data_IF_739331532047
#
_entry.id   IF_739331532047
#
_cell.length_a   1.000
_cell.length_b   1.000
_cell.length_c   1.000
_cell.angle_alpha   90.00
_cell.angle_beta   90.00
_cell.angle_gamma   90.00
#
_symmetry.space_group_name_H-M   'P 1'
#
loop_
_entity.id
_entity.type
_entity.pdbx_description
1 polymer ?
#
# COMPACT_ATOMS: atom_id res chain seq x y z
N UNK A 1 3.25 -13.85 16.49
CA UNK A 1 4.04 -14.18 15.60
C UNK A 1 2.99 -14.23 14.39
N UNK A 2 3.48 -13.65 13.53
CA UNK A 2 3.04 -13.31 12.09
C UNK A 2 3.65 -14.92 11.44
N UNK A 3 2.10 -15.27 11.06
CA UNK A 3 2.38 -16.81 10.47
C UNK A 3 1.41 -16.15 8.64
N UNK A 4 2.81 -16.91 7.43
CA UNK A 4 2.50 -16.34 6.46
C UNK A 4 2.46 -18.07 5.36
N UNK A 5 1.10 -17.66 4.76
CA UNK A 5 0.87 -18.78 4.21
C UNK A 5 0.93 -18.17 2.31
N UNK A 6 2.21 -19.39 2.01
CA UNK A 6 2.38 -18.78 0.37
C UNK A 6 1.42 -18.84 -0.61
N UNK A 7 0.27 -18.03 -0.34
CA UNK A 7 -0.49 -17.76 -1.26
C UNK A 7 -1.38 -16.33 -1.01
N UNK A 8 -1.76 -15.32 -2.46
CA UNK A 8 -2.84 -14.52 -2.09
C UNK A 8 -3.96 -14.59 -0.78
N UNK A 9 -4.07 -13.84 -0.59
CA UNK A 9 -5.44 -13.74 0.13
C UNK A 9 -6.74 -13.74 -1.04
N UNK A 10 -6.96 -13.04 -1.68
CA UNK A 10 -8.01 -13.29 -2.71
C UNK A 10 -7.12 -13.59 -4.57
N UNK A 11 -7.29 -14.33 -5.01
CA UNK A 11 -6.37 -14.33 -6.64
C UNK A 11 -6.45 -13.18 -6.87
N UNK A 12 -5.24 -13.11 -7.65
CA UNK A 12 -5.14 -11.94 -8.61
C UNK A 12 -4.98 -12.57 -10.02
N UNK A 13 -5.71 -12.34 -11.01
CA UNK A 13 -5.76 -12.94 -12.66
C UNK A 13 -6.00 -11.76 -13.75
N UNK A 14 -4.85 -10.62 -13.84
CA UNK A 14 -5.17 -9.64 -14.62
C UNK A 14 -4.77 -10.64 -16.20
N UNK A 15 -5.53 -10.61 -16.92
CA UNK A 15 -5.36 -10.86 -18.16
C UNK A 15 -4.68 -9.58 -19.43
N UNK A 16 -4.68 -8.27 -19.03
CA UNK A 16 -4.10 -7.63 -20.19
C UNK A 16 -3.68 -6.20 -19.20
N UNK A 17 -2.03 -6.07 -19.89
CA UNK A 17 -0.88 -5.06 -18.83
C UNK A 17 -1.96 -3.68 -19.14
N UNK A 18 -1.72 -2.59 -17.72
CA UNK A 18 -2.60 -1.54 -18.42
C UNK A 18 -1.80 -0.93 -17.55
N UNK A 19 -0.40 -0.51 -17.96
CA UNK A 19 0.08 0.52 -17.35
C UNK A 19 -0.49 1.69 -17.11
N UNK A 20 -1.53 2.78 -17.55
CA UNK A 20 -2.17 3.49 -17.11
C UNK A 20 -2.78 3.71 -15.53
N UNK A 21 -3.63 2.12 -15.67
CA UNK A 21 -4.27 1.52 -14.46
C UNK A 21 -2.75 1.63 -12.83
N UNK A 22 -1.71 0.81 -13.41
CA UNK A 22 -0.72 0.68 -12.27
C UNK A 22 -0.33 1.89 -12.00
N UNK A 23 0.01 2.95 -12.63
CA UNK A 23 -0.01 4.41 -11.98
C UNK A 23 -1.05 5.06 -11.16
N UNK A 24 -2.17 4.48 -10.86
CA UNK A 24 -3.02 4.99 -10.03
C UNK A 24 -2.92 4.07 -8.80
N UNK A 25 -3.01 2.64 -8.73
CA UNK A 25 -2.52 1.59 -8.23
C UNK A 25 -1.90 1.62 -7.04
N UNK A 26 -0.66 2.25 -7.56
CA UNK A 26 0.85 2.07 -6.87
C UNK A 26 0.53 3.08 -5.59
N UNK A 27 0.19 3.69 -5.68
CA UNK A 27 -0.55 4.42 -4.53
C UNK A 27 -0.89 3.87 -3.45
N UNK A 28 -1.53 2.78 -3.61
CA UNK A 28 -2.18 2.06 -2.56
C UNK A 28 -0.68 0.93 -2.13
N UNK A 29 0.41 0.76 -2.85
CA UNK A 29 1.50 -0.28 -2.41
C UNK A 29 2.39 0.69 -1.62
N UNK A 30 2.57 1.92 -1.87
CA UNK A 30 3.96 2.56 -0.58
C UNK A 30 3.88 4.28 -1.00
N UNK A 31 2.28 4.47 -1.20
CA UNK A 31 2.02 5.61 -0.67
C UNK A 31 1.93 5.80 0.27
N UNK A 32 2.10 7.26 1.35
CA UNK A 32 1.77 7.73 2.48
C UNK A 32 0.52 6.81 3.45
N UNK A 33 -0.66 7.13 2.37
CA UNK A 33 -2.17 6.19 3.22
C UNK A 33 -2.21 4.87 2.31
N UNK A 34 -1.05 4.35 1.87
CA UNK A 34 -1.56 2.89 1.10
C UNK A 34 -0.96 1.97 2.08
N UNK A 35 -1.01 0.74 1.39
CA UNK A 35 -1.00 -0.39 2.72
C UNK A 35 0.36 -0.57 3.85
N UNK A 36 1.36 -0.19 3.03
CA UNK A 36 2.22 -0.27 4.47
C UNK A 36 2.32 0.57 4.83
N UNK A 37 2.16 1.71 4.93
CA UNK A 37 2.08 3.07 5.83
C UNK A 37 0.73 2.65 6.74
N UNK A 38 -0.32 2.09 6.45
CA UNK A 38 -1.39 1.44 7.12
C UNK A 38 -0.98 0.43 8.07
N UNK A 39 -0.55 -0.50 7.64
CA UNK A 39 0.15 -1.72 8.64
C UNK A 39 1.17 -1.13 9.20
N UNK A 40 1.79 0.24 9.31
CA UNK A 40 2.99 0.34 10.29
C UNK A 40 2.28 1.17 10.86
N UNK A 41 1.29 2.20 10.68
CA UNK A 41 0.74 2.97 11.53
C UNK A 41 0.01 1.97 12.77
N UNK A 42 -0.74 1.29 12.27
CA UNK A 42 -1.61 0.60 13.31
C UNK A 42 -0.99 -0.08 14.06
N UNK A 43 0.03 -0.96 13.82
CA UNK A 43 0.81 -1.98 14.31
C UNK A 43 2.13 -1.33 15.61
N UNK A 44 2.50 0.36 15.26
CA UNK A 44 2.91 1.62 16.01
C UNK A 44 1.61 1.83 17.14
N UNK A 45 1.06 2.32 16.69
CA UNK A 45 -0.36 2.84 17.69
C UNK A 45 -1.00 2.16 18.62
N UNK A 46 -1.03 0.66 17.96
CA UNK A 46 -1.29 -0.51 19.14
C UNK A 46 -0.45 -0.87 20.47
N UNK A 47 0.84 -0.46 20.40
CA UNK A 47 1.56 -0.23 21.70
C UNK A 47 1.11 0.89 22.59
N UNK A 48 0.25 2.33 22.42
CA UNK A 48 -0.06 3.17 23.05
C UNK A 48 -1.49 3.29 23.47
N UNK A 49 -2.39 2.02 22.97
CA UNK A 49 -3.30 1.69 23.23
C UNK A 49 -3.63 1.15 24.84
N UNK A 50 -4.52 1.84 25.47
CA UNK A 50 -4.97 1.59 26.90
C UNK A 50 -5.50 0.22 27.37
N UNK A 51 -6.61 -0.04 26.17
CA UNK A 51 -7.23 -1.34 26.21
C UNK A 51 -6.95 -2.17 25.61
N UNK A 52 -7.11 -3.45 26.15
CA UNK A 52 -6.41 -4.86 25.82
C UNK A 52 -7.04 -5.07 23.80
N UNK A 53 -8.31 -4.87 24.02
CA UNK A 53 -9.25 -4.77 23.14
C UNK A 53 -9.24 -4.00 21.73
N UNK A 54 -8.64 -2.91 22.06
CA UNK A 54 -7.72 -2.25 20.87
C UNK A 54 -6.42 -2.26 20.34
N UNK A 55 -5.86 -2.72 21.20
CA UNK A 55 -4.52 -3.65 21.04
C UNK A 55 -4.86 -4.90 20.15
N UNK A 56 -5.71 -5.79 20.67
CA UNK A 56 -5.72 -6.37 19.54
C UNK A 56 -6.38 -6.81 18.04
N UNK A 57 -7.94 -5.84 17.96
CA UNK A 57 -7.84 -5.31 16.54
C UNK A 57 -7.12 -4.86 16.30
N UNK A 58 -6.09 -3.48 16.51
CA UNK A 58 -5.29 -2.78 15.33
C UNK A 58 -3.66 -4.42 15.36
N UNK A 59 -3.69 -4.85 16.23
CA UNK A 59 -2.85 -6.05 15.25
C UNK A 59 -3.66 -7.03 14.68
N UNK A 60 -4.52 -6.94 14.47
CA UNK A 60 -5.56 -7.87 13.70
C UNK A 60 -5.67 -7.11 12.19
N UNK A 61 -6.07 -6.07 12.20
CA UNK A 61 -6.04 -4.84 10.84
C UNK A 61 -4.60 -4.91 10.43
N UNK A 62 -3.88 -4.67 11.18
CA UNK A 62 -2.19 -4.06 10.96
C UNK A 62 -1.48 -5.04 9.97
N UNK A 63 -2.18 -6.68 10.95
CA UNK A 63 -1.45 -7.51 10.08
C UNK A 63 -1.63 -7.64 9.03
N UNK A 64 -3.44 -7.84 8.66
CA UNK A 64 -4.15 -7.82 7.18
C UNK A 64 -3.57 -6.76 6.21
N UNK A 65 -3.14 -5.51 6.55
CA UNK A 65 -2.56 -4.96 5.37
C UNK A 65 -1.43 -5.53 4.79
N UNK A 66 -0.95 -6.29 5.42
CA UNK A 66 0.49 -6.90 4.62
C UNK A 66 0.30 -7.91 3.71
N UNK A 67 -1.24 -8.17 3.98
CA UNK A 67 -1.73 -9.41 2.87
C UNK A 67 -2.07 -8.44 1.60
N UNK A 68 -3.10 -7.28 2.24
CA UNK A 68 -3.15 -6.27 1.21
C UNK A 68 -1.88 -5.57 0.35
N UNK A 69 -1.25 -5.70 0.85
CA UNK A 69 0.15 -5.13 0.18
C UNK A 69 0.77 -5.89 -0.47
N UNK A 70 0.68 -7.40 -0.78
CA UNK A 70 1.22 -8.31 -1.08
C UNK A 70 -0.02 -8.72 -2.62
N UNK A 71 -1.37 -8.60 -2.45
CA UNK A 71 -2.67 -7.97 -3.35
C UNK A 71 -2.19 -7.11 -4.25
N UNK A 72 -1.17 -5.77 -3.68
CA UNK A 72 -2.14 -4.32 -4.60
C UNK A 72 -0.31 -4.55 -5.11
N UNK A 73 1.04 -5.35 -4.85
CA UNK A 73 2.10 -5.60 -5.80
C UNK A 73 1.73 -6.13 -7.01
N UNK A 74 1.12 -7.55 -6.55
CA UNK A 74 0.65 -8.28 -7.52
C UNK A 74 -0.07 -8.05 -8.67
N UNK A 75 -0.82 -7.00 -7.79
CA UNK A 75 -1.55 -6.41 -9.45
C UNK A 75 -0.95 -5.46 -9.98
N UNK A 76 0.02 -4.77 -9.40
CA UNK A 76 0.72 -3.88 -10.29
C UNK A 76 1.96 -4.52 -11.35
N UNK A 77 2.63 -5.52 -11.26
CA UNK A 77 3.73 -6.90 -11.30
C UNK A 77 2.36 -7.00 -12.64
N UNK A 78 1.45 -7.72 -12.66
CA UNK A 78 0.91 -7.89 -13.71
C UNK A 78 -0.02 -6.79 -14.48
N UNK A 79 -0.25 -5.80 -14.39
CA UNK A 79 -0.53 -3.78 -15.06
C UNK A 79 1.01 -4.21 -15.89
N UNK A 80 2.02 -4.68 -15.11
CA UNK A 80 3.12 -3.72 -15.93
C UNK A 80 3.97 -4.92 -16.57
N UNK A 81 4.19 -6.27 -16.65
CA UNK A 81 4.70 -7.17 -17.06
C UNK A 81 4.76 -7.03 -18.80
N UNK A 82 5.88 -7.50 -18.48
CA UNK A 82 6.65 -7.78 -19.88
C UNK A 82 6.80 -6.33 -20.62
N UNK A 83 6.65 -5.18 -20.04
CA UNK A 83 6.59 -3.87 -20.90
C UNK A 83 8.17 -3.44 -21.02
N UNK A 84 8.56 -2.82 -22.57
CA UNK A 84 9.75 -2.61 -22.82
C UNK A 84 10.42 -1.03 -22.47
N UNK A 85 11.22 -1.13 -22.46
CA UNK A 85 11.83 0.71 -22.16
C UNK A 85 11.12 1.94 -22.50
N UNK A 86 10.70 1.42 -24.08
CA UNK A 86 10.48 2.57 -24.67
C UNK A 86 8.49 2.75 -24.22
N UNK A 87 8.02 1.53 -23.67
CA UNK A 87 6.48 1.44 -23.27
C UNK A 87 6.71 1.98 -21.89
N UNK A 88 7.49 1.82 -21.04
CA UNK A 88 7.79 2.59 -19.63
C UNK A 88 7.39 3.92 -19.82
N UNK A 89 8.40 4.23 -20.32
CA UNK A 89 9.18 5.61 -21.03
C UNK A 89 7.24 6.36 -21.46
N UNK A 90 6.74 5.81 -22.68
CA UNK A 90 5.71 6.24 -22.91
C UNK A 90 4.50 6.33 -21.75
N UNK A 91 4.39 5.49 -21.11
CA UNK A 91 3.09 5.42 -19.96
C UNK A 91 3.74 6.35 -18.68
N UNK A 92 4.95 7.02 -18.55
CA UNK A 92 5.26 7.98 -17.85
C UNK A 92 6.00 6.35 -16.63
N UNK A 93 6.35 5.71 -16.37
CA UNK A 93 6.52 4.59 -15.51
C UNK A 93 7.90 4.89 -15.07
N UNK A 94 8.79 5.66 -15.56
CA UNK A 94 10.14 5.70 -14.97
C UNK A 94 10.38 6.13 -13.19
N UNK A 95 9.65 6.91 -12.85
CA UNK A 95 9.95 7.23 -11.22
C UNK A 95 9.71 5.98 -10.62
N UNK A 96 9.10 4.89 -11.48
CA UNK A 96 8.07 3.95 -10.17
C UNK A 96 9.22 2.82 -10.81
N UNK A 97 10.06 3.03 -12.00
CA UNK A 97 11.17 1.54 -11.91
C UNK A 97 12.47 2.00 -11.55
N UNK A 98 13.07 0.65 -10.96
CA UNK A 98 14.49 1.06 -10.73
C UNK A 98 15.41 0.81 -11.56
N UNK A 99 16.82 0.60 -11.64
CA UNK A 99 17.38 0.10 -12.41
C UNK A 99 17.11 -0.94 -13.65
N UNK A 100 17.36 -0.75 -14.92
CA UNK A 100 17.38 -1.80 -16.10
C UNK A 100 15.39 -2.35 -16.07
N UNK A 101 14.67 -1.53 -15.82
CA UNK A 101 13.31 -1.82 -16.39
C UNK A 101 12.33 -2.63 -15.61
N UNK A 102 13.24 -3.41 -14.37
CA UNK A 102 12.66 -4.64 -13.99
C UNK A 102 12.27 -4.63 -12.64
N UNK A 103 12.70 -3.51 -11.89
CA UNK A 103 12.31 -3.46 -10.73
C UNK A 103 11.33 -1.93 -10.40
N UNK A 104 10.30 -2.15 -9.67
CA UNK A 104 9.17 -1.66 -9.11
C UNK A 104 9.40 -0.88 -7.96
N UNK A 105 9.17 0.40 -7.95
CA UNK A 105 9.54 1.25 -6.41
C UNK A 105 8.14 1.38 -5.85
N UNK A 106 7.82 1.08 -4.76
CA UNK A 106 6.67 1.54 -3.61
C UNK A 106 6.62 2.66 -3.59
N UNK A 107 5.96 3.81 -4.84
CA UNK A 107 5.58 5.14 -4.21
C UNK A 107 4.16 5.36 -4.37
N UNK A 108 4.07 6.63 -4.45
CA UNK A 108 2.83 7.16 -4.84
C UNK A 108 2.78 7.76 -5.81
N UNK A 109 1.70 7.36 -6.71
CA UNK A 109 1.23 8.03 -8.30
C UNK A 109 1.72 9.49 -8.52
N UNK A 110 2.33 10.03 -7.69
CA UNK A 110 2.78 11.49 -7.84
C UNK A 110 4.20 11.15 -7.95
N UNK A 111 4.74 9.94 -7.79
CA UNK A 111 6.78 9.69 -7.50
C UNK A 111 6.87 9.99 -5.93
N UNK A 112 6.15 10.81 -5.02
CA UNK A 112 6.48 10.31 -3.77
C UNK A 112 7.00 9.75 -2.82
N UNK A 113 8.19 9.21 -2.37
CA UNK A 113 9.08 8.11 -1.72
C UNK A 113 8.02 7.65 -0.67
N UNK A 114 7.95 6.59 -0.34
CA UNK A 114 7.55 6.12 1.12
C UNK A 114 8.33 6.86 2.03
N UNK A 115 7.55 6.98 3.79
CA UNK A 115 8.45 8.06 4.15
C UNK A 115 7.29 7.14 5.44
N UNK A 116 8.33 7.73 6.74
CA UNK A 116 8.16 7.17 8.06
C UNK A 116 7.06 8.71 8.46
N UNK A 117 7.53 9.68 8.70
CA UNK A 117 6.92 11.05 8.79
C UNK A 117 5.54 11.32 8.44
N UNK A 118 4.97 10.59 7.39
CA UNK A 118 3.76 10.52 6.75
C UNK A 118 2.59 9.59 7.75
N UNK A 119 3.50 9.10 8.99
CA UNK A 119 2.67 8.32 9.32
C UNK A 119 2.26 8.60 11.07
N UNK A 120 0.76 9.05 10.94
CA UNK A 120 0.00 9.16 12.18
C UNK A 120 -0.10 8.45 13.10
N UNK A 121 1.05 8.77 14.18
CA UNK A 121 1.05 7.75 15.50
C UNK A 121 0.93 9.19 16.70
N UNK A 122 0.49 9.34 17.59
CA UNK A 122 0.75 10.50 18.30
C UNK A 122 0.50 10.24 20.01
N UNK A 123 -0.29 8.61 19.78
CA UNK A 123 0.44 8.40 21.65
C UNK A 123 -1.56 8.70 21.87
N UNK A 124 -2.03 9.51 21.39
CA UNK A 124 -3.15 10.01 21.57
C UNK A 124 -4.48 9.27 20.92
N UNK A 125 -5.20 7.95 22.19
CA UNK A 125 -6.39 7.36 21.26
C UNK A 125 -7.05 8.02 20.69
N UNK A 126 -7.63 9.05 20.66
CA UNK A 126 -8.75 9.64 20.00
C UNK A 126 -8.32 9.91 18.70
N UNK A 127 -7.17 10.58 18.35
CA UNK A 127 -6.07 11.78 17.81
C UNK A 127 -6.01 10.27 16.66
N UNK A 128 -5.12 9.18 17.20
CA UNK A 128 -4.98 7.98 16.46
C UNK A 128 -5.69 7.07 15.66
N UNK A 129 -7.17 7.19 16.42
CA UNK A 129 -8.30 6.11 15.71
C UNK A 129 -8.92 7.16 14.57
N UNK A 130 -9.01 8.50 14.93
CA UNK A 130 -9.65 9.71 14.02
C UNK A 130 -8.60 9.35 12.62
N UNK A 131 -7.23 9.65 12.52
CA UNK A 131 -6.40 9.60 11.65
C UNK A 131 -6.70 8.17 10.47
N UNK A 132 -6.61 6.63 11.07
CA UNK A 132 -7.00 5.81 10.78
C UNK A 132 -8.21 5.68 9.71
N UNK A 133 -9.45 6.40 10.36
CA UNK A 133 -10.66 6.56 9.67
C UNK A 133 -10.46 7.60 8.36
N UNK A 134 -10.02 8.76 8.46
CA UNK A 134 -9.27 9.38 7.42
C UNK A 134 -8.42 8.66 6.24
N UNK A 135 -7.45 7.59 7.10
CA UNK A 135 -6.84 7.56 6.13
C UNK A 135 -7.63 6.09 4.73
N UNK A 136 -8.08 5.00 5.84
CA UNK A 136 -9.04 4.56 4.91
C UNK A 136 -10.11 5.17 4.17
N UNK A 137 -10.92 6.45 4.46
CA UNK A 137 -11.85 7.42 3.56
C UNK A 137 -10.80 7.17 2.43
N UNK A 138 -9.45 8.25 2.71
CA UNK A 138 -8.88 8.41 1.52
C UNK A 138 -8.68 7.38 0.04
N UNK A 139 -8.14 6.31 1.08
CA UNK A 139 -8.33 5.04 -0.20
C UNK A 139 -9.36 4.75 -0.84
N UNK A 140 -10.46 5.20 -0.13
CA UNK A 140 -11.75 4.94 -0.72
C UNK A 140 -11.88 5.68 -1.75
N UNK A 141 -11.78 6.52 -1.87
CA UNK A 141 -12.17 8.23 -2.76
C UNK A 141 -10.76 7.84 -3.62
N UNK A 142 -9.80 7.38 -3.88
CA UNK A 142 -9.19 7.51 -4.96
C UNK A 142 -9.65 6.24 -5.79
N UNK A 143 -10.37 5.27 -5.37
CA UNK A 143 -10.42 4.01 -6.27
C UNK A 143 -12.00 4.57 -6.57
N UNK A 144 -12.35 5.82 -6.91
CA UNK A 144 -13.78 5.52 -7.32
C UNK A 144 -13.75 7.15 -8.45
N UNK A 145 -12.79 7.61 -8.41
CA UNK A 145 -12.08 8.52 -9.63
C UNK A 145 -11.77 7.64 -10.97
#
# INVERSE_FOLDING_TARGET
MFVYEKKLQYPVKIKNPNPALAKFIISQYGGPDGELGASLRYLSQRYSMPYPELKALLTDIGTEELGHLEMIGTIVHQLTRNMTPEEIKKAGFETYFVDRTAGVYPTAASGFPWSAASMAVKGDVIADLNEDLAADGTTVQEQRG
#
